data_IF_106747992635
#
_entry.id   IF_106747992635
#
_cell.length_a   1.000
_cell.length_b   1.000
_cell.length_c   1.000
_cell.angle_alpha   90.00
_cell.angle_beta   90.00
_cell.angle_gamma   90.00
#
_symmetry.space_group_name_H-M   'P 1'
#
loop_
_entity.id
_entity.type
_entity.pdbx_description
1 polymer ?
#
# COMPACT_ATOMS: atom_id res chain seq x y z
N UNK A 1 -9.85 -8.97 -27.37
CA UNK A 1 -10.22 -8.18 -26.54
C UNK A 1 -11.60 -7.17 -27.16
N UNK A 2 -13.21 -6.90 -26.66
CA UNK A 2 -13.33 -6.13 -28.13
C UNK A 2 -13.53 -4.51 -27.28
N UNK A 3 -12.84 -4.11 -26.43
CA UNK A 3 -12.95 -2.78 -25.92
C UNK A 3 -11.50 -2.79 -25.31
N UNK A 4 -10.61 -1.69 -25.84
CA UNK A 4 -9.27 -1.75 -25.66
C UNK A 4 -9.19 -1.44 -23.74
N UNK A 5 -7.99 -2.01 -23.71
CA UNK A 5 -7.79 -1.97 -22.29
C UNK A 5 -6.27 -1.52 -21.94
N UNK A 6 -5.93 -0.56 -21.18
CA UNK A 6 -4.48 -0.05 -20.90
C UNK A 6 -4.15 -0.52 -19.86
N UNK A 7 -3.31 -1.20 -19.69
CA UNK A 7 -2.70 -2.06 -18.52
C UNK A 7 -1.17 -1.14 -17.58
N UNK A 8 -1.86 -1.01 -16.37
CA UNK A 8 -0.56 -0.20 -15.40
C UNK A 8 -0.03 -0.81 -14.94
N UNK A 9 1.09 -1.91 -15.44
CA UNK A 9 2.21 -2.59 -14.85
C UNK A 9 2.33 -2.02 -13.39
N UNK A 10 2.06 -2.24 -12.31
CA UNK A 10 2.69 -1.55 -11.12
C UNK A 10 3.50 -2.74 -10.33
N UNK A 11 3.18 -4.01 -10.65
CA UNK A 11 3.81 -4.45 -9.65
C UNK A 11 5.74 -4.63 -9.24
N UNK A 12 6.56 -4.78 -10.09
CA UNK A 12 7.94 -4.53 -10.10
C UNK A 12 8.30 -3.10 -9.43
N UNK A 13 7.74 -2.28 -9.81
CA UNK A 13 7.88 -1.02 -9.18
C UNK A 13 7.12 -0.97 -7.41
N UNK A 14 6.55 -1.53 -6.91
CA UNK A 14 6.27 -1.62 -5.66
C UNK A 14 6.97 -2.10 -4.99
N UNK A 15 6.91 -3.65 -5.83
CA UNK A 15 8.12 -4.62 -4.44
C UNK A 15 9.22 -3.69 -4.30
N UNK A 16 9.71 -2.91 -4.46
CA UNK A 16 11.22 -2.27 -4.34
C UNK A 16 10.28 -0.96 -3.22
N UNK A 17 9.17 -1.09 -2.75
CA UNK A 17 8.82 -0.07 -1.87
C UNK A 17 8.41 -0.89 -0.47
N UNK A 18 8.87 -1.92 -0.15
CA UNK A 18 8.92 -2.44 1.25
C UNK A 18 8.62 -1.38 2.65
N UNK A 19 9.35 -0.49 2.52
CA UNK A 19 9.30 0.37 3.41
C UNK A 19 7.99 1.85 2.83
N UNK A 20 7.30 1.19 2.24
CA UNK A 20 6.18 2.16 1.99
C UNK A 20 5.08 1.53 2.92
N UNK A 21 4.70 0.37 3.58
CA UNK A 21 3.71 -0.20 4.21
C UNK A 21 3.29 0.53 5.25
N UNK A 22 2.05 0.18 5.85
CA UNK A 22 1.59 0.55 7.18
C UNK A 22 2.12 0.47 8.15
N UNK A 23 2.57 -1.25 8.17
CA UNK A 23 3.58 -1.53 9.31
C UNK A 23 2.71 -1.71 10.74
N UNK A 24 2.96 -1.69 11.59
CA UNK A 24 2.32 -1.13 13.33
C UNK A 24 1.55 0.06 12.75
N UNK A 25 1.28 0.92 12.07
CA UNK A 25 0.42 2.24 12.06
C UNK A 25 -0.58 2.29 11.22
N UNK A 26 -1.13 0.86 11.16
CA UNK A 26 -3.06 0.33 11.03
C UNK A 26 -3.49 0.57 12.05
N UNK A 27 -4.82 0.51 11.46
CA UNK A 27 -6.04 -0.36 12.45
C UNK A 27 -6.13 -1.63 12.75
N UNK A 28 -7.03 -2.09 13.34
CA UNK A 28 -7.68 -3.22 13.44
C UNK A 28 -9.10 -3.58 13.96
N UNK A 29 -10.23 -3.50 12.91
CA UNK A 29 -11.34 -3.45 13.25
C UNK A 29 -11.77 -2.19 13.91
N UNK A 30 -11.72 -1.22 13.15
CA UNK A 30 -11.56 0.57 12.84
C UNK A 30 -10.66 0.99 14.31
N UNK A 31 -9.87 0.39 15.26
CA UNK A 31 -9.55 1.05 15.89
C UNK A 31 -7.86 1.13 15.97
N UNK A 32 -7.46 2.03 16.62
CA UNK A 32 -5.88 1.76 16.20
C UNK A 32 -4.90 0.82 17.41
N UNK A 33 -3.67 0.33 16.62
CA UNK A 33 -3.20 -0.40 18.17
C UNK A 33 -2.70 -0.14 19.14
N UNK A 34 -3.05 -0.77 19.87
CA UNK A 34 -2.31 -0.53 21.10
C UNK A 34 -0.68 -0.81 21.10
N UNK A 35 -0.20 0.21 22.59
CA UNK A 35 1.48 0.27 22.27
C UNK A 35 1.88 -1.20 22.90
N UNK A 36 1.11 -2.39 23.17
CA UNK A 36 1.30 -3.76 23.22
C UNK A 36 1.29 -4.02 21.90
N UNK A 37 0.01 -4.02 21.29
CA UNK A 37 -0.15 -4.58 19.77
C UNK A 37 1.22 -4.07 18.78
N UNK A 38 1.49 -2.77 18.99
CA UNK A 38 2.41 -2.61 18.58
C UNK A 38 4.23 -2.84 18.75
N UNK A 39 4.39 -3.35 19.84
CA UNK A 39 5.63 -3.79 20.31
C UNK A 39 5.57 -4.89 19.82
N UNK A 40 4.53 -5.76 18.81
CA UNK A 40 4.41 -7.44 18.29
C UNK A 40 4.43 -7.04 16.72
N UNK A 41 5.24 -6.50 16.18
CA UNK A 41 5.27 -6.41 14.58
C UNK A 41 4.79 -7.71 14.00
N UNK A 42 5.32 -9.05 14.20
CA UNK A 42 5.19 -10.50 14.02
C UNK A 42 3.56 -10.47 13.71
N UNK A 43 3.15 -10.51 14.75
CA UNK A 43 1.58 -10.53 14.45
C UNK A 43 0.36 -9.44 14.82
N UNK A 44 0.73 -8.11 14.40
CA UNK A 44 -0.20 -6.75 14.09
C UNK A 44 0.40 -5.96 12.98
N UNK A 45 1.86 -6.40 12.14
CA UNK A 45 2.22 -5.21 11.31
C UNK A 45 1.05 -5.26 9.73
N UNK A 46 0.79 -4.64 9.63
CA UNK A 46 0.13 -4.51 7.76
C UNK A 46 1.42 -4.34 6.93
N UNK A 47 1.51 -5.49 5.83
CA UNK A 47 2.83 -5.71 5.11
C UNK A 47 1.96 -5.74 3.59
N UNK A 48 0.60 -5.42 3.68
CA UNK A 48 -0.58 -5.44 2.60
C UNK A 48 -0.52 -3.99 1.58
N UNK A 49 -0.86 -2.87 2.89
CA UNK A 49 -1.54 -1.58 2.69
C UNK A 49 -0.30 -0.82 3.03
N UNK A 50 -0.98 0.05 2.17
CA UNK A 50 0.32 1.56 2.15
C UNK A 50 0.17 2.88 2.79
N UNK A 51 1.26 3.29 3.32
CA UNK A 51 1.00 4.81 4.50
C UNK A 51 0.71 5.39 2.86
N UNK A 52 0.21 6.74 3.64
CA UNK A 52 -0.30 7.82 2.54
C UNK A 52 -0.17 9.09 2.96
N UNK A 53 1.12 9.96 2.18
CA UNK A 53 1.43 9.78 1.21
C UNK A 53 2.27 8.44 0.51
N UNK A 54 2.57 8.23 -0.55
CA UNK A 54 3.24 6.90 -0.58
C UNK A 54 2.85 6.59 -1.96
N UNK A 55 3.11 5.25 -2.49
CA UNK A 55 2.92 4.28 -3.26
C UNK A 55 1.90 4.20 -4.28
N UNK A 56 0.75 4.45 -3.57
CA UNK A 56 -0.64 4.44 -4.44
C UNK A 56 -0.57 6.15 -4.87
N UNK A 57 0.09 7.11 -4.78
CA UNK A 57 -0.09 8.34 -5.26
C UNK A 57 1.11 7.97 -6.82
N UNK A 58 2.31 7.36 -6.54
CA UNK A 58 3.23 7.22 -8.22
C UNK A 58 2.01 6.29 -8.87
N UNK A 59 1.12 5.39 -8.13
CA UNK A 59 0.16 4.79 -9.03
C UNK A 59 -0.81 5.60 -9.68
N UNK A 60 -1.47 5.98 -8.99
CA UNK A 60 -2.26 7.58 -9.60
C UNK A 60 -1.62 8.38 -10.22
N UNK A 61 0.08 9.09 -10.21
CA UNK A 61 0.65 9.39 -11.18
C UNK A 61 0.98 8.86 -12.95
N UNK A 62 0.84 7.56 -12.70
CA UNK A 62 1.43 6.86 -13.76
C UNK A 62 -0.40 6.88 -14.08
N UNK A 63 -1.24 6.56 -13.96
CA UNK A 63 -3.10 6.75 -14.46
C UNK A 63 -3.56 8.09 -14.80
N UNK A 64 -2.85 9.06 -14.33
CA UNK A 64 -3.31 10.22 -14.58
C UNK A 64 -2.07 10.90 -16.39
N UNK A 65 -1.46 10.15 -16.34
CA UNK A 65 -0.21 10.16 -17.71
C UNK A 65 -0.85 9.30 -19.07
N UNK A 66 -1.94 8.33 -18.39
CA UNK A 66 -2.19 7.74 -19.46
C UNK A 66 -3.88 8.06 -19.64
N UNK A 67 -4.79 9.04 -18.74
CA UNK A 67 -6.30 9.56 -19.35
C UNK A 67 -5.63 10.45 -20.60
#
# INVERSE_FOLDING_TARGET
MRVPITFINITQLSEHRIDGHASIYNELGGKLLTEEQKADPLHYADCIHWCLPGVPDTWNQIFLAHL
#
